data_IF_735747056806
#
_entry.id   IF_735747056806
#
_cell.length_a   1.000
_cell.length_b   1.000
_cell.length_c   1.000
_cell.angle_alpha   90.00
_cell.angle_beta   90.00
_cell.angle_gamma   90.00
#
_symmetry.space_group_name_H-M   'P 1'
#
loop_
_entity.id
_entity.type
_entity.pdbx_description
1 polymer ?
#
# COMPACT_ATOMS: atom_id res chain seq x y z
N UNK A 1 3.86 1.08 -11.85
CA UNK A 1 3.48 1.65 -10.72
C UNK A 1 2.95 0.77 -9.24
N UNK A 2 3.35 1.61 -8.11
CA UNK A 2 3.65 0.92 -7.02
C UNK A 2 2.44 1.26 -6.34
N UNK A 3 1.69 0.60 -5.19
CA UNK A 3 1.17 0.98 -4.32
C UNK A 3 1.93 0.22 -3.07
N UNK A 4 2.06 1.38 -2.25
CA UNK A 4 2.21 1.14 -1.08
C UNK A 4 1.12 1.23 0.05
N UNK A 5 0.73 0.04 1.40
CA UNK A 5 -0.04 0.41 2.23
C UNK A 5 0.44 0.29 3.25
N UNK A 6 -0.10 1.21 4.50
CA UNK A 6 0.06 1.40 5.80
C UNK A 6 -0.73 0.45 6.58
N UNK A 7 -1.15 -0.58 6.83
CA UNK A 7 -2.40 -1.02 7.27
C UNK A 7 -2.14 -1.09 8.77
N UNK A 8 -3.53 -0.32 9.75
CA UNK A 8 -3.82 -0.23 10.76
C UNK A 8 -4.07 -1.52 11.49
N UNK A 9 -5.09 -2.02 10.61
CA UNK A 9 -6.02 -3.19 10.95
C UNK A 9 -5.57 -4.22 11.00
N UNK A 10 -4.41 -4.60 11.25
CA UNK A 10 -3.69 -6.19 11.42
C UNK A 10 -3.63 -6.51 12.51
N UNK A 11 -4.17 -7.62 13.49
CA UNK A 11 -3.90 -8.48 14.20
C UNK A 11 -2.66 -8.56 14.72
N UNK A 12 -2.38 -8.18 14.01
CA UNK A 12 -0.08 -8.46 14.66
C UNK A 12 0.25 -7.58 14.51
N UNK A 13 -0.09 -6.40 14.58
CA UNK A 13 0.41 -5.15 14.54
C UNK A 13 0.58 -4.39 13.35
N UNK A 14 1.30 -3.02 12.68
CA UNK A 14 0.87 -2.64 12.07
C UNK A 14 1.34 -3.30 10.86
N UNK A 15 0.76 -2.90 9.42
CA UNK A 15 1.65 -3.62 8.36
C UNK A 15 1.90 -2.78 7.11
N UNK A 16 3.28 -3.32 6.82
CA UNK A 16 3.41 -2.51 5.56
C UNK A 16 3.43 -3.42 4.39
N UNK A 17 2.75 -3.14 3.29
CA UNK A 17 2.77 -3.59 1.81
C UNK A 17 2.54 -3.15 0.86
N UNK A 18 3.53 -3.51 0.01
CA UNK A 18 3.86 -3.13 -1.22
C UNK A 18 3.21 -4.10 -2.29
N UNK A 19 2.28 -2.99 -3.13
CA UNK A 19 1.68 -4.11 -4.46
C UNK A 19 2.06 -3.49 -5.88
N UNK A 20 2.53 -4.45 -6.99
CA UNK A 20 2.97 -3.84 -8.24
C UNK A 20 1.08 -3.91 -8.66
N UNK A 21 1.17 -2.57 -8.91
CA UNK A 21 -0.44 -2.39 -10.04
C UNK A 21 -0.48 -2.49 -11.14
N UNK A 22 -1.60 -2.95 -11.69
CA UNK A 22 -2.01 -3.35 -13.31
C UNK A 22 -1.69 -2.17 -14.14
N UNK A 23 -1.26 -1.98 -15.22
CA UNK A 23 -1.08 -0.95 -16.11
C UNK A 23 -2.39 -0.15 -16.30
N UNK A 24 -3.39 -0.87 -16.14
CA UNK A 24 -4.80 0.10 -16.44
C UNK A 24 -4.74 0.86 -15.52
N UNK A 25 -4.21 0.93 -13.77
CA UNK A 25 -4.28 1.94 -13.16
C UNK A 25 -3.45 2.93 -13.05
N UNK A 26 -2.70 3.20 -14.20
CA UNK A 26 -2.02 4.38 -14.53
C UNK A 26 -3.27 5.44 -14.82
N UNK A 27 -2.68 6.57 -13.93
CA UNK A 27 -3.54 7.90 -14.62
C UNK A 27 -4.95 7.79 -13.60
N UNK A 28 -5.37 6.28 -12.77
CA UNK A 28 -6.21 6.73 -11.94
C UNK A 28 -6.54 7.94 -10.79
N UNK A 29 -7.67 8.46 -10.69
CA UNK A 29 -7.52 9.59 -10.03
C UNK A 29 -7.73 8.64 -8.17
N UNK A 30 -7.50 9.62 -7.40
CA UNK A 30 -7.42 9.30 -5.80
C UNK A 30 -8.94 8.41 -5.24
N UNK A 31 -10.26 8.50 -5.64
CA UNK A 31 -11.25 8.06 -5.72
C UNK A 31 -11.15 6.26 -6.21
N UNK A 32 -10.54 6.22 -7.24
CA UNK A 32 -10.58 5.38 -8.31
C UNK A 32 -9.31 4.19 -7.60
N UNK A 33 -8.39 4.90 -7.24
CA UNK A 33 -7.41 4.32 -6.64
C UNK A 33 -8.20 3.50 -5.28
N UNK A 34 -8.55 4.15 -4.27
CA UNK A 34 -9.17 3.65 -3.21
C UNK A 34 -10.23 2.73 -3.68
N UNK A 35 -10.96 2.88 -4.20
CA UNK A 35 -12.05 1.60 -4.99
C UNK A 35 -11.02 0.53 -5.09
N UNK A 36 -10.05 0.53 -5.54
CA UNK A 36 -9.31 -0.70 -6.42
C UNK A 36 -9.22 -0.87 -5.07
N UNK A 37 -8.23 -0.21 -3.80
CA UNK A 37 -8.02 -0.73 -2.60
C UNK A 37 -9.13 -1.42 -1.62
N UNK A 38 -10.36 -1.14 -2.01
CA UNK A 38 -11.44 -1.35 -0.68
C UNK A 38 -12.50 -2.82 -1.58
N UNK A 39 -12.12 -2.50 -3.13
CA UNK A 39 -12.67 -3.61 -3.94
C UNK A 39 -12.39 -4.64 -3.95
N UNK A 40 -10.84 -4.41 -4.34
CA UNK A 40 -9.89 -5.64 -5.49
C UNK A 40 -9.08 -6.26 -4.66
N UNK A 41 -8.30 -5.59 -3.76
CA UNK A 41 -7.64 -5.58 -2.24
C UNK A 41 -7.92 -6.28 -1.54
N UNK A 42 -9.69 -5.52 -0.55
CA UNK A 42 -10.32 -5.97 0.27
C UNK A 42 -9.93 -5.52 1.92
N UNK A 43 -9.13 -3.71 1.75
CA UNK A 43 -8.70 -3.03 2.38
C UNK A 43 -9.66 -2.23 2.83
N UNK A 44 -10.22 -2.09 4.90
CA UNK A 44 -11.10 -0.85 5.07
C UNK A 44 -10.27 0.49 4.95
N UNK A 45 -10.20 0.99 4.09
CA UNK A 45 -9.49 2.55 3.97
C UNK A 45 -10.18 3.07 5.04
N UNK A 46 -10.45 3.58 5.88
CA UNK A 46 -10.89 4.06 6.81
C UNK A 46 -9.51 3.64 8.18
N UNK A 47 -8.86 2.52 7.99
CA UNK A 47 -7.93 2.02 8.38
C UNK A 47 -6.48 1.87 8.11
N UNK A 48 -6.41 2.78 6.98
CA UNK A 48 -5.23 2.29 6.37
C UNK A 48 -4.99 3.56 5.83
N UNK A 49 -3.46 3.79 5.13
CA UNK A 49 -2.52 4.81 5.24
C UNK A 49 -2.33 4.63 3.66
N UNK A 50 -2.10 4.90 2.65
CA UNK A 50 -1.60 4.74 0.87
C UNK A 50 -0.48 5.55 0.31
N UNK A 51 -0.17 5.24 -0.47
CA UNK A 51 0.79 5.84 -1.50
C UNK A 51 1.07 5.23 -2.66
N UNK A 52 1.09 6.02 -3.98
CA UNK A 52 1.55 5.15 -4.92
C UNK A 52 2.97 5.43 -5.76
N UNK A 53 3.37 5.25 -5.72
CA UNK A 53 5.01 5.33 -6.37
C UNK A 53 5.15 4.54 -8.08
N UNK A 54 6.63 5.32 -8.94
CA UNK A 54 6.72 4.73 -9.82
C UNK A 54 7.72 3.78 -9.47
N UNK A 55 8.98 3.82 -8.58
CA UNK A 55 9.72 2.59 -8.47
C UNK A 55 9.46 2.39 -6.79
N UNK A 56 9.92 1.09 -6.60
CA UNK A 56 9.93 0.67 -5.03
C UNK A 56 10.13 1.48 -4.04
N UNK A 57 9.22 1.40 -2.70
CA UNK A 57 9.92 2.43 -2.25
C UNK A 57 10.74 2.33 -1.36
N UNK A 58 11.55 3.23 -0.96
CA UNK A 58 12.48 2.92 0.16
C UNK A 58 12.11 2.45 1.50
N UNK A 59 11.20 2.62 1.72
CA UNK A 59 10.51 2.18 3.28
C UNK A 59 10.50 0.78 3.20
N UNK A 60 10.65 -0.04 2.50
CA UNK A 60 10.38 -1.54 2.60
C UNK A 60 11.82 -2.00 2.77
N UNK A 61 13.19 -1.17 2.78
CA UNK A 61 14.17 -1.72 3.04
C UNK A 61 14.46 -1.38 4.57
N UNK A 62 13.55 0.21 4.84
CA UNK A 62 14.19 0.43 6.27
C UNK A 62 13.10 -0.39 7.24
N UNK A 63 11.98 -1.35 7.09
CA UNK A 63 11.20 -2.07 7.83
C UNK A 63 11.93 -2.70 7.64
N UNK A 64 12.94 -3.62 6.84
CA UNK A 64 13.58 -4.70 7.53
C UNK A 64 14.57 -4.09 8.28
N UNK A 65 15.70 -2.98 8.07
CA UNK A 65 16.46 -2.28 8.78
C UNK A 65 16.56 -3.01 10.28
N UNK A 66 15.10 -2.18 10.80
CA UNK A 66 14.46 -1.91 11.78
C UNK A 66 14.16 -3.56 12.75
N UNK A 67 13.76 -4.42 11.80
CA UNK A 67 13.37 -5.74 12.12
C UNK A 67 15.00 -6.47 12.56
N UNK A 68 15.97 -6.32 12.08
CA UNK A 68 17.26 -6.41 12.20
C UNK A 68 18.47 -5.84 13.07
N UNK A 69 17.71 -4.60 13.73
CA UNK A 69 18.56 -3.70 14.99
C UNK A 69 17.85 -4.59 16.44
#
# INVERSE_FOLDING_TARGET
MYLTILNYDSLLGNQVITYELPEYTRGFQVESIEEYISVTLGFNTSNIDWQTHEELPVIVTLTEQRQNA
#
